data_IF_975058152036
#
_entry.id   IF_975058152036
#
_cell.length_a   1.000
_cell.length_b   1.000
_cell.length_c   1.000
_cell.angle_alpha   90.00
_cell.angle_beta   90.00
_cell.angle_gamma   90.00
#
_symmetry.space_group_name_H-M   'P 1'
#
loop_
_entity.id
_entity.type
_entity.pdbx_description
1 polymer ?
#
# COMPACT_ATOMS: atom_id res chain seq x y z
N UNK A 1 19.80 -5.17 13.53
CA UNK A 1 18.80 -5.88 13.38
C UNK A 1 18.53 -7.68 13.31
N UNK A 2 17.96 -7.96 14.38
CA UNK A 2 17.82 -9.21 14.62
C UNK A 2 17.26 -10.63 13.40
N UNK A 3 18.32 -11.14 13.51
CA UNK A 3 18.21 -12.34 12.02
C UNK A 3 16.62 -12.86 12.26
N UNK A 4 16.13 -13.00 13.12
CA UNK A 4 14.59 -13.47 13.32
C UNK A 4 13.55 -12.72 12.83
N UNK A 5 13.84 -11.03 12.80
CA UNK A 5 13.35 -9.82 12.26
C UNK A 5 13.58 -9.71 10.54
N UNK A 6 14.75 -10.25 10.37
CA UNK A 6 14.74 -10.33 8.39
C UNK A 6 14.30 -11.16 7.84
N UNK A 7 13.92 -11.93 8.35
CA UNK A 7 13.07 -13.21 8.00
C UNK A 7 11.31 -12.88 7.86
N UNK A 8 11.09 -12.04 9.00
CA UNK A 8 9.66 -12.02 9.19
C UNK A 8 9.10 -10.65 8.17
N UNK A 9 10.22 -9.83 7.73
CA UNK A 9 10.59 -8.68 7.25
C UNK A 9 10.03 -9.26 5.13
N UNK A 10 11.11 -10.04 5.61
CA UNK A 10 11.11 -11.22 3.86
C UNK A 10 9.84 -12.06 3.82
N UNK A 11 9.57 -12.06 4.39
CA UNK A 11 7.96 -13.02 4.69
C UNK A 11 6.76 -12.09 4.12
N UNK A 12 6.81 -10.79 5.19
CA UNK A 12 5.40 -10.11 4.88
C UNK A 12 5.94 -9.57 3.29
N UNK A 13 6.95 -9.47 2.98
CA UNK A 13 7.01 -8.78 1.70
C UNK A 13 6.69 -9.65 0.64
N UNK A 14 7.18 -10.94 0.54
CA UNK A 14 7.27 -11.74 -0.38
C UNK A 14 5.09 -12.39 -0.15
N UNK A 15 4.53 -12.52 1.21
CA UNK A 15 2.75 -12.80 1.21
C UNK A 15 2.45 -10.96 0.29
N UNK A 16 3.23 -9.92 0.28
CA UNK A 16 2.54 -8.23 -0.07
C UNK A 16 2.80 -8.61 -1.49
N UNK A 17 3.89 -9.00 -2.02
CA UNK A 17 3.93 -9.11 -3.63
C UNK A 17 2.98 -10.00 -4.03
N UNK A 18 3.07 -11.46 -3.72
CA UNK A 18 1.89 -12.22 -4.27
C UNK A 18 0.58 -11.62 -4.55
N UNK A 19 0.25 -10.52 -3.16
CA UNK A 19 -0.93 -10.48 -3.28
C UNK A 19 -1.33 -9.00 -4.24
N UNK A 20 0.10 -8.28 -4.16
CA UNK A 20 0.04 -6.94 -4.65
C UNK A 20 -0.21 -7.67 -6.64
N UNK A 21 0.25 -8.76 -6.89
CA UNK A 21 0.43 -9.13 -7.86
C UNK A 21 -0.90 -9.29 -8.26
N UNK A 22 -1.94 -10.02 -7.69
CA UNK A 22 -3.47 -10.64 -7.58
C UNK A 22 -4.13 -9.61 -7.41
N UNK A 23 -4.18 -9.06 -6.30
CA UNK A 23 -5.12 -7.91 -6.14
C UNK A 23 -5.00 -6.30 -6.80
N UNK A 24 -3.86 -6.03 -7.41
CA UNK A 24 -3.04 -4.78 -7.85
C UNK A 24 -3.32 -3.76 -6.21
N UNK A 25 -3.40 -3.97 -5.60
CA UNK A 25 -3.77 -3.43 -4.44
C UNK A 25 -2.01 -2.65 -3.42
N UNK A 26 -0.86 -3.11 -4.43
CA UNK A 26 0.46 -2.90 -3.67
C UNK A 26 1.00 -3.65 -2.51
N UNK A 27 -0.28 -4.17 -2.26
CA UNK A 27 0.20 -5.39 -0.74
C UNK A 27 0.21 -4.93 0.36
N UNK A 28 0.09 -2.79 0.16
CA UNK A 28 0.04 -2.13 1.45
C UNK A 28 -1.27 -2.18 2.76
N UNK A 29 -2.18 -3.63 1.91
CA UNK A 29 -3.33 -3.40 3.03
C UNK A 29 -3.05 -4.84 3.86
N UNK A 30 -1.95 -5.04 3.72
CA UNK A 30 -1.25 -6.50 4.64
C UNK A 30 -0.19 -6.07 4.91
N UNK A 31 0.97 -5.25 4.34
CA UNK A 31 2.03 -5.17 5.23
C UNK A 31 2.07 -3.80 5.96
N UNK A 32 1.05 -3.06 5.58
CA UNK A 32 0.98 -1.81 6.45
C UNK A 32 0.58 -2.34 8.39
N UNK A 33 -0.50 -3.05 8.29
CA UNK A 33 -1.02 -4.33 9.90
C UNK A 33 0.21 -5.06 10.19
N UNK A 34 1.19 -5.54 9.37
CA UNK A 34 2.12 -6.75 9.35
C UNK A 34 2.97 -6.17 10.27
N UNK A 35 3.72 -4.75 9.98
CA UNK A 35 4.92 -3.62 10.29
C UNK A 35 4.18 -3.67 11.86
N UNK A 36 3.09 -2.77 11.76
CA UNK A 36 2.37 -2.41 13.04
C UNK A 36 2.12 -3.11 14.19
N UNK A 37 1.59 -4.84 13.78
CA UNK A 37 1.16 -5.40 15.02
C UNK A 37 2.01 -6.28 15.08
N UNK A 38 3.25 -6.75 14.28
CA UNK A 38 4.50 -7.85 14.23
C UNK A 38 5.41 -6.97 15.11
N UNK A 39 5.86 -6.31 14.49
CA UNK A 39 7.04 -5.71 14.47
C UNK A 39 7.10 -3.98 15.18
N UNK A 40 5.59 -4.00 15.44
CA UNK A 40 5.62 -2.72 16.81
C UNK A 40 5.59 -1.47 16.10
N UNK A 41 5.76 -1.23 14.87
CA UNK A 41 6.23 -0.02 14.18
C UNK A 41 4.83 1.00 14.34
N UNK A 42 5.39 2.08 14.41
CA UNK A 42 3.97 3.49 14.42
C UNK A 42 3.75 3.28 13.93
N UNK A 43 2.09 4.00 13.23
CA UNK A 43 1.52 3.68 11.92
C UNK A 43 1.82 4.70 10.84
N UNK A 44 2.75 5.70 10.74
CA UNK A 44 3.04 6.50 10.44
C UNK A 44 4.47 5.93 9.81
N UNK A 45 5.53 5.25 10.74
CA UNK A 45 6.22 4.72 10.38
C UNK A 45 6.08 3.33 9.17
N UNK A 46 5.27 2.48 9.53
CA UNK A 46 4.57 1.44 8.71
C UNK A 46 4.40 2.06 7.37
N UNK A 47 3.20 3.14 7.31
CA UNK A 47 3.06 4.00 6.70
C UNK A 47 4.30 4.25 5.36
N UNK A 48 5.01 5.48 5.85
CA UNK A 48 6.26 5.42 5.12
C UNK A 48 6.84 4.39 4.85
N UNK A 49 7.12 3.15 5.48
CA UNK A 49 8.15 2.46 4.77
C UNK A 49 7.56 1.61 3.87
N UNK A 50 6.64 1.69 3.68
CA UNK A 50 5.52 0.68 3.03
C UNK A 50 5.70 1.35 1.29
N UNK A 51 5.28 2.75 1.47
CA UNK A 51 5.33 3.77 0.30
C UNK A 51 6.14 3.69 -0.64
N UNK A 52 7.69 3.96 0.25
CA UNK A 52 9.30 3.70 -0.03
C UNK A 52 9.32 2.37 -0.68
N UNK A 53 8.41 1.62 -0.25
CA UNK A 53 9.54 -0.20 -0.94
C UNK A 53 8.26 -0.33 -2.11
N UNK A 54 7.10 0.37 -2.35
CA UNK A 54 6.05 0.33 -3.15
C UNK A 54 6.74 1.48 -4.05
N UNK A 55 7.03 2.44 -4.05
CA UNK A 55 7.56 3.61 -5.32
C UNK A 55 9.02 2.68 -6.06
N UNK A 56 9.96 1.66 -5.00
CA UNK A 56 11.68 1.44 -6.00
C UNK A 56 11.70 0.58 -6.56
N UNK A 57 10.58 -0.72 -6.51
CA UNK A 57 10.42 -1.56 -7.70
C UNK A 57 8.81 -2.22 -7.66
N UNK A 58 8.30 -2.67 -6.78
CA UNK A 58 7.26 -3.65 -6.82
C UNK A 58 6.08 -3.13 -7.08
N UNK A 59 5.53 -1.88 -7.76
CA UNK A 59 4.46 -1.55 -8.82
C UNK A 59 4.67 -2.14 -10.26
N UNK A 60 6.29 -1.62 -10.61
CA UNK A 60 6.60 -1.86 -11.89
C UNK A 60 6.40 -3.06 -12.50
N UNK A 61 6.91 -3.64 -12.21
CA UNK A 61 7.27 -5.24 -12.32
C UNK A 61 5.70 -5.41 -12.95
N UNK A 62 4.89 -5.70 -12.10
CA UNK A 62 3.25 -6.08 -11.73
C UNK A 62 2.54 -5.21 -13.15
N UNK A 63 2.62 -3.85 -12.66
CA UNK A 63 2.32 -2.88 -13.67
C UNK A 63 2.59 -3.12 -15.33
N UNK A 64 4.11 -3.61 -15.34
CA UNK A 64 4.76 -4.27 -16.72
C UNK A 64 3.55 -5.02 -17.40
N UNK A 65 3.53 -6.08 -16.61
CA UNK A 65 2.93 -7.32 -17.10
C UNK A 65 1.29 -7.49 -17.17
N UNK A 66 0.48 -6.56 -16.56
CA UNK A 66 -1.05 -6.15 -16.78
C UNK A 66 -0.50 -4.96 -18.48
N UNK A 67 0.39 -4.26 -18.34
CA UNK A 67 0.67 -3.82 -19.74
C UNK A 67 0.74 -4.34 -20.80
N UNK A 68 1.60 -5.55 -20.43
CA UNK A 68 1.93 -6.47 -21.80
C UNK A 68 1.04 -7.09 -21.66
N UNK A 69 -0.28 -7.34 -20.97
CA UNK A 69 -1.29 -8.40 -21.26
C UNK A 69 -2.60 -7.23 -22.26
N UNK A 70 -2.41 -5.94 -22.56
CA UNK A 70 -3.03 -5.41 -22.97
C UNK A 70 -4.61 -4.78 -21.43
N UNK A 71 -4.21 -5.00 -20.80
CA UNK A 71 -5.33 -4.58 -19.72
C UNK A 71 -4.87 -3.71 -18.71
N UNK A 72 -3.81 -2.64 -19.35
CA UNK A 72 -3.68 -1.29 -18.63
C UNK A 72 -3.97 -0.02 -19.80
N UNK A 73 -4.38 0.91 -19.17
CA UNK A 73 -4.58 2.11 -20.50
C UNK A 73 -3.49 3.50 -19.55
N UNK A 74 -2.82 3.63 -20.26
CA UNK A 74 -1.60 4.70 -20.08
C UNK A 74 -1.79 6.08 -19.99
N UNK A 75 -2.71 6.17 -20.88
CA UNK A 75 -3.14 7.53 -20.55
C UNK A 75 -4.18 7.86 -19.88
N UNK A 76 -4.65 7.24 -19.08
CA UNK A 76 -5.68 6.90 -17.46
C UNK A 76 -4.65 7.22 -16.48
N UNK A 77 -3.49 5.87 -17.05
CA UNK A 77 -2.45 5.67 -15.78
C UNK A 77 -1.83 7.79 -15.30
N UNK A 78 -1.25 7.93 -16.57
CA UNK A 78 -0.87 9.14 -16.64
C UNK A 78 -1.63 10.83 -15.63
N UNK A 79 -2.39 10.73 -16.26
CA UNK A 79 -3.66 11.60 -15.33
C UNK A 79 -3.64 11.12 -14.10
N UNK A 80 -4.12 10.13 -13.90
CA UNK A 80 -4.40 9.62 -12.10
C UNK A 80 -2.83 9.99 -11.83
N UNK A 81 -1.93 9.30 -12.24
CA UNK A 81 -0.49 9.51 -11.70
C UNK A 81 0.03 10.92 -11.29
N UNK A 82 -0.36 11.90 -12.29
CA UNK A 82 0.00 13.22 -12.16
C UNK A 82 -0.90 13.82 -10.47
N UNK A 83 -2.18 13.79 -10.85
CA UNK A 83 -2.98 14.50 -10.22
C UNK A 83 -2.55 13.53 -8.64
N UNK A 84 -2.23 12.39 -8.02
CA UNK A 84 -2.28 11.15 -7.30
C UNK A 84 -0.38 12.24 -6.95
N UNK A 85 0.08 12.28 -7.50
CA UNK A 85 1.66 12.98 -7.17
C UNK A 85 1.55 14.17 -6.42
N UNK A 86 1.00 14.76 -7.14
CA UNK A 86 0.68 16.28 -6.58
C UNK A 86 -0.42 16.25 -4.92
N UNK A 87 -1.13 15.24 -5.40
CA UNK A 87 -2.27 15.26 -3.90
C UNK A 87 -1.90 14.79 -2.82
N UNK A 88 -0.81 13.09 -2.79
CA UNK A 88 -0.30 12.53 -2.28
C UNK A 88 0.36 13.33 -1.49
N UNK A 89 1.65 14.33 -2.02
CA UNK A 89 3.02 14.94 -1.41
C UNK A 89 2.07 15.97 -0.72
N UNK A 90 0.85 16.87 -0.79
CA UNK A 90 0.21 17.76 -0.03
C UNK A 90 -0.67 17.14 1.06
N UNK A 91 -1.08 16.02 0.91
CA UNK A 91 -1.77 15.01 2.50
C UNK A 91 -0.79 14.68 2.93
N UNK A 92 0.37 14.24 2.64
CA UNK A 92 1.02 13.42 3.41
C UNK A 92 1.78 14.45 4.60
N UNK A 93 2.18 15.93 3.58
CA UNK A 93 2.65 17.31 4.52
C UNK A 93 1.86 17.03 6.33
N UNK A 94 0.33 17.24 6.26
CA UNK A 94 -0.65 17.48 6.82
C UNK A 94 -0.53 16.31 7.82
N UNK A 95 -0.64 14.92 7.04
CA UNK A 95 -0.76 13.33 7.85
C UNK A 95 -0.02 13.63 9.29
N UNK A 96 1.60 13.83 8.81
CA UNK A 96 2.47 13.93 10.19
C UNK A 96 1.80 14.09 11.39
N UNK A 97 1.04 15.11 11.67
CA UNK A 97 0.82 16.02 12.58
C UNK A 97 -0.75 15.22 12.86
N UNK A 98 -0.90 14.50 12.29
CA UNK A 98 -2.78 13.66 13.01
C UNK A 98 -1.85 12.70 13.51
N UNK A 99 -3.13 12.38 14.85
CA UNK A 99 -2.22 11.35 16.47
C UNK A 99 -2.43 9.65 15.59
N UNK A 100 -1.46 9.21 15.86
CA UNK A 100 -1.75 7.77 15.18
C UNK A 100 -2.87 6.90 15.41
N UNK A 101 -3.80 6.79 16.68
CA UNK A 101 -5.00 5.88 16.95
C UNK A 101 -6.06 6.55 15.73
N UNK A 102 -5.99 8.16 15.51
CA UNK A 102 -6.98 8.66 14.03
C UNK A 102 -6.65 7.92 12.92
N UNK A 103 -5.56 8.24 12.52
CA UNK A 103 -5.13 7.55 11.41
C UNK A 103 -5.61 6.08 10.91
N UNK A 104 -5.13 5.02 11.98
CA UNK A 104 -5.59 3.38 12.24
C UNK A 104 -7.19 3.93 12.15
N UNK A 105 -7.85 4.41 12.51
CA UNK A 105 -9.72 4.45 12.09
C UNK A 105 -9.84 4.86 10.98
N UNK A 106 -9.17 5.82 10.14
CA UNK A 106 -9.47 6.10 8.91
C UNK A 106 -9.00 5.22 8.22
N UNK A 107 -7.69 4.40 8.35
CA UNK A 107 -7.57 3.22 7.76
C UNK A 107 -8.55 2.04 8.15
N UNK A 108 -8.67 1.42 9.21
CA UNK A 108 -9.82 0.83 8.88
C UNK A 108 -11.31 1.14 8.36
N UNK A 109 -11.45 2.11 8.51
CA UNK A 109 -13.18 2.21 7.51
C UNK A 109 -12.84 2.24 6.42
N UNK A 110 -12.20 3.22 5.35
CA UNK A 110 -12.12 2.90 4.19
C UNK A 110 -11.51 1.41 3.64
N UNK A 111 -11.12 0.42 4.94
CA UNK A 111 -11.24 -0.87 5.02
C UNK A 111 -12.25 -1.71 4.49
N UNK A 112 -13.10 -1.28 5.69
CA UNK A 112 -14.65 -2.10 5.21
C UNK A 112 -15.30 -1.50 4.74
N UNK A 113 -15.50 -0.25 4.00
CA UNK A 113 -15.92 0.44 3.07
C UNK A 113 -15.70 -0.36 2.10
N UNK A 114 -14.86 -0.24 1.09
CA UNK A 114 -14.40 -1.08 0.39
C UNK A 114 -14.60 -2.61 0.41
N UNK A 115 -14.86 -3.23 1.63
CA UNK A 115 -14.65 -4.67 1.52
C UNK A 115 -16.41 -4.77 1.72
N UNK A 116 -17.03 -4.18 2.21
CA UNK A 116 -18.50 -4.32 2.05
C UNK A 116 -18.75 -3.94 0.99
N UNK A 117 -18.79 -2.71 0.36
CA UNK A 117 -18.87 -2.38 -1.53
C UNK A 117 -18.63 -3.69 -2.26
N UNK A 118 -17.53 -4.26 -2.29
CA UNK A 118 -17.10 -5.51 -3.42
C UNK A 118 -17.84 -6.82 -3.28
N UNK A 119 -18.06 -6.82 -1.08
CA UNK A 119 -19.14 -7.70 -1.44
C UNK A 119 -20.82 -7.76 -1.48
N UNK A 120 -21.04 -6.86 -2.24
CA UNK A 120 -22.26 -6.28 -2.34
C UNK A 120 -22.64 -6.17 -4.13
N UNK A 121 -21.41 -5.80 -4.91
CA UNK A 121 -21.17 -5.08 -5.82
C UNK A 121 -21.63 -6.45 -6.75
N UNK A 122 -22.63 -6.26 -7.30
CA UNK A 122 -23.03 -7.25 -8.49
C UNK A 122 -21.77 -7.50 -9.82
#
# INVERSE_FOLDING_TARGET
MELNNILIIALIGIVGGVLSGFLGLGGAVIIIPALVFILGYSQQMAQGTTLLMLVMPVGSLAAYQYYKAGNADIKTALILGAAFFISAYVSAKYVTHIPQEMLRKIFAVVLVVIAVKMFFQK
#
